data_IF_247380699088
#
_entry.id   IF_247380699088
#
_cell.length_a   1.000
_cell.length_b   1.000
_cell.length_c   1.000
_cell.angle_alpha   90.00
_cell.angle_beta   90.00
_cell.angle_gamma   90.00
#
_symmetry.space_group_name_H-M   'P 1'
#
loop_
_entity.id
_entity.type
_entity.pdbx_description
1 polymer ?
#
# COMPACT_ATOMS: atom_id res chain seq x y z
N UNK A 1 16.10 -9.21 -40.72
CA UNK A 1 16.04 -10.63 -39.61
C UNK A 1 16.69 -9.81 -38.93
N UNK A 2 16.06 -10.34 -37.69
CA UNK A 2 17.36 -10.17 -36.50
C UNK A 2 17.58 -11.32 -35.84
N UNK A 3 18.86 -11.54 -35.59
CA UNK A 3 19.93 -13.18 -35.87
C UNK A 3 19.71 -13.35 -34.05
N UNK A 4 19.20 -14.09 -33.11
CA UNK A 4 19.08 -14.65 -32.17
C UNK A 4 19.68 -15.89 -31.63
N UNK A 5 20.98 -16.35 -32.69
CA UNK A 5 21.92 -17.36 -32.37
C UNK A 5 22.59 -17.11 -30.62
N UNK A 6 22.83 -15.98 -30.52
CA UNK A 6 23.79 -15.97 -29.04
C UNK A 6 23.06 -16.31 -27.96
N UNK A 7 21.89 -16.17 -28.06
CA UNK A 7 20.72 -16.66 -26.78
C UNK A 7 20.71 -18.27 -26.48
N UNK A 8 21.12 -19.11 -27.43
CA UNK A 8 21.06 -20.69 -26.87
C UNK A 8 22.91 -21.15 -26.70
N UNK A 9 24.25 -20.30 -26.88
CA UNK A 9 25.15 -20.67 -26.23
C UNK A 9 25.68 -20.25 -24.73
N UNK A 10 24.60 -20.04 -23.73
CA UNK A 10 24.60 -20.77 -22.55
C UNK A 10 23.69 -21.28 -21.82
N UNK A 11 23.81 -22.50 -21.81
CA UNK A 11 23.86 -23.65 -21.12
C UNK A 11 23.17 -25.40 -21.69
N UNK A 12 23.63 -25.86 -22.14
CA UNK A 12 23.22 -27.15 -22.12
C UNK A 12 23.10 -27.94 -20.70
N UNK A 13 21.97 -27.89 -19.64
CA UNK A 13 22.18 -28.17 -18.43
C UNK A 13 22.71 -26.91 -17.43
N UNK A 14 21.08 -25.95 -17.63
CA UNK A 14 20.54 -25.01 -16.94
C UNK A 14 20.03 -25.50 -15.11
N UNK A 15 21.23 -25.44 -14.26
CA UNK A 15 20.95 -25.38 -12.83
C UNK A 15 21.94 -25.50 -12.07
N UNK A 16 23.26 -26.12 -12.47
CA UNK A 16 24.51 -26.78 -11.75
C UNK A 16 23.89 -27.94 -10.75
N UNK A 17 24.95 -28.46 -10.55
CA UNK A 17 25.08 -29.68 -9.75
C UNK A 17 24.48 -29.45 -8.68
N UNK A 18 23.00 -30.30 -8.51
CA UNK A 18 22.48 -29.85 -7.09
C UNK A 18 23.32 -30.25 -5.91
N UNK A 19 22.76 -29.28 -4.73
CA UNK A 19 23.26 -29.25 -3.75
C UNK A 19 23.29 -30.28 -2.49
N UNK A 20 24.46 -31.14 -2.26
CA UNK A 20 24.57 -31.92 -1.04
C UNK A 20 23.99 -32.29 -0.39
N UNK A 21 23.46 -33.26 0.59
CA UNK A 21 22.75 -33.27 1.41
C UNK A 21 22.75 -32.43 2.79
N UNK A 22 23.86 -31.89 3.08
CA UNK A 22 24.39 -31.31 3.47
C UNK A 22 23.92 -29.63 3.55
N UNK A 23 23.67 -29.25 2.55
CA UNK A 23 23.21 -27.88 2.46
C UNK A 23 21.84 -27.93 1.79
N UNK A 24 20.94 -28.77 2.66
CA UNK A 24 19.79 -29.00 2.21
C UNK A 24 18.81 -27.91 3.30
N UNK A 25 17.96 -26.96 3.46
CA UNK A 25 17.84 -26.16 4.07
C UNK A 25 17.32 -26.40 5.91
N UNK A 26 18.26 -26.24 6.67
CA UNK A 26 17.63 -26.65 7.83
C UNK A 26 16.73 -25.98 8.74
N UNK A 27 15.19 -26.06 7.88
CA UNK A 27 14.11 -25.43 7.94
C UNK A 27 13.25 -26.71 8.70
N UNK A 28 13.76 -28.18 8.71
CA UNK A 28 13.15 -28.83 10.04
C UNK A 28 13.40 -29.25 11.19
N UNK A 29 14.49 -28.17 11.32
CA UNK A 29 15.15 -28.04 12.95
C UNK A 29 14.73 -26.51 13.41
N UNK A 30 13.90 -25.98 12.42
CA UNK A 30 13.11 -24.72 13.15
C UNK A 30 12.11 -24.71 14.35
N UNK A 31 12.00 -24.29 15.28
CA UNK A 31 11.03 -24.52 16.37
C UNK A 31 10.02 -23.86 16.00
N UNK A 32 9.04 -24.78 15.89
CA UNK A 32 7.39 -24.83 15.96
C UNK A 32 6.57 -23.20 16.52
N UNK A 33 7.29 -22.51 17.61
CA UNK A 33 6.96 -22.00 17.83
C UNK A 33 7.72 -20.32 17.30
N UNK A 34 6.37 -19.57 16.96
CA UNK A 34 7.20 -17.95 16.65
C UNK A 34 7.91 -17.43 17.60
N UNK A 35 8.90 -16.57 17.16
CA UNK A 35 9.34 -15.52 18.56
C UNK A 35 8.60 -14.68 18.55
N UNK A 36 8.23 -14.12 19.75
CA UNK A 36 7.88 -13.04 20.08
C UNK A 36 8.02 -11.84 19.61
N UNK A 37 6.96 -11.01 18.87
CA UNK A 37 8.08 -10.18 18.23
C UNK A 37 8.22 -8.96 19.10
N UNK A 38 9.51 -8.71 19.09
CA UNK A 38 10.14 -7.25 20.16
C UNK A 38 9.84 -6.19 19.46
N UNK A 39 8.66 -5.47 19.67
CA UNK A 39 7.97 -3.69 19.53
C UNK A 39 9.21 -3.53 20.43
N UNK A 40 10.65 -3.25 19.61
CA UNK A 40 11.77 -2.06 20.03
C UNK A 40 11.73 -0.91 19.05
N UNK A 41 11.19 -0.24 19.93
CA UNK A 41 11.71 1.00 19.57
C UNK A 41 11.42 1.85 18.40
N UNK A 42 10.14 2.95 18.26
CA UNK A 42 10.31 3.60 17.67
C UNK A 42 10.88 5.06 17.58
N UNK A 43 11.31 5.02 16.68
CA UNK A 43 12.88 5.99 16.13
C UNK A 43 11.91 7.17 15.23
N UNK A 44 11.73 8.15 16.29
CA UNK A 44 11.06 9.52 15.41
C UNK A 44 12.45 10.00 14.83
N UNK A 45 12.40 10.21 13.10
CA UNK A 45 13.25 10.74 12.47
C UNK A 45 13.20 11.60 11.35
N UNK A 46 13.47 12.90 11.68
CA UNK A 46 12.67 14.03 10.72
C UNK A 46 13.61 14.24 9.69
N UNK A 47 12.61 14.42 8.33
CA UNK A 47 13.34 14.97 7.21
C UNK A 47 13.76 14.31 6.16
N UNK A 48 12.94 14.81 4.87
CA UNK A 48 13.10 15.21 3.28
C UNK A 48 13.89 13.97 2.81
N UNK A 49 13.13 14.12 1.49
CA UNK A 49 13.30 13.80 0.30
C UNK A 49 14.17 12.77 -0.42
N UNK A 50 13.28 11.83 -1.09
CA UNK A 50 13.38 10.53 -2.00
C UNK A 50 12.35 10.34 -3.18
N UNK A 51 12.72 10.42 -4.09
CA UNK A 51 11.47 10.25 -5.20
C UNK A 51 11.67 8.33 -5.26
N UNK A 52 10.71 7.56 -4.87
CA UNK A 52 10.33 6.58 -5.34
C UNK A 52 9.07 6.22 -5.78
N UNK A 53 8.62 5.83 -6.87
CA UNK A 53 7.75 5.95 -7.11
C UNK A 53 6.78 4.48 -6.32
N UNK A 54 6.13 4.97 -5.18
CA UNK A 54 5.11 3.75 -4.70
C UNK A 54 3.95 3.00 -4.95
N UNK A 55 5.09 1.79 -5.12
CA UNK A 55 3.68 0.55 -5.32
C UNK A 55 3.05 0.50 -4.68
N UNK A 56 1.94 0.77 -4.35
CA UNK A 56 1.12 0.10 -3.35
C UNK A 56 0.37 -1.17 -3.94
N UNK A 57 1.18 -2.64 -3.64
CA UNK A 57 0.32 -4.04 -3.39
C UNK A 57 -1.33 -3.84 -3.33
N UNK A 58 -2.05 -3.55 -4.28
CA UNK A 58 -3.65 -3.26 -4.00
C UNK A 58 -4.40 -4.65 -3.72
N UNK A 59 -4.69 -5.20 -2.51
CA UNK A 59 -5.39 -6.08 -1.82
C UNK A 59 -6.78 -5.30 -2.03
N UNK A 60 -7.44 -4.29 -2.41
CA UNK A 60 -8.52 -3.55 -1.86
C UNK A 60 -9.39 -4.05 -3.24
N UNK A 61 -8.93 -4.36 -4.37
CA UNK A 61 -9.53 -4.79 -5.74
C UNK A 61 -10.32 -5.87 -5.50
N UNK A 62 -9.69 -6.82 -4.66
CA UNK A 62 -10.60 -8.02 -4.25
C UNK A 62 -11.40 -8.39 -3.36
N UNK A 63 -12.02 -7.34 -2.43
CA UNK A 63 -13.13 -7.07 -1.83
C UNK A 63 -13.94 -6.08 -1.78
N UNK A 64 -14.25 -5.58 -3.13
CA UNK A 64 -15.23 -4.46 -3.49
C UNK A 64 -16.82 -5.00 -3.89
N UNK A 65 -17.38 -4.69 -2.19
CA UNK A 65 -18.76 -5.15 -2.72
C UNK A 65 -19.69 -4.21 -2.73
N UNK A 66 -19.50 -3.22 -3.24
CA UNK A 66 -20.12 -2.06 -4.89
C UNK A 66 -20.84 -0.81 -3.91
N UNK A 67 -21.04 -0.85 -2.14
CA UNK A 67 -22.00 -0.13 -1.44
C UNK A 67 -21.16 1.09 -1.15
N UNK A 68 -19.54 1.10 -1.39
CA UNK A 68 -18.88 2.69 -0.75
C UNK A 68 -17.99 2.69 -2.28
N UNK A 69 -17.69 3.65 -2.61
CA UNK A 69 -17.21 4.46 -3.84
C UNK A 69 -15.44 5.23 -3.11
N UNK A 70 -14.31 4.60 -3.46
CA UNK A 70 -13.09 5.42 -2.83
C UNK A 70 -13.36 6.46 -3.41
N UNK A 71 -13.34 7.57 -2.79
CA UNK A 71 -13.01 9.29 -3.00
C UNK A 71 -11.94 9.37 -3.09
N UNK A 72 -11.40 9.80 -3.88
CA UNK A 72 -9.76 10.11 -3.56
C UNK A 72 -9.10 11.40 -4.54
N UNK A 73 -10.05 12.30 -3.81
CA UNK A 73 -9.10 14.43 -4.30
C UNK A 73 -8.02 14.55 -4.23
N UNK A 74 -7.22 15.11 -5.09
CA UNK A 74 -6.37 16.39 -4.19
C UNK A 74 -6.31 17.80 -3.78
N UNK A 75 -6.34 18.30 -2.59
CA UNK A 75 -7.22 19.39 -1.96
C UNK A 75 -6.02 19.87 -1.53
N UNK A 76 -6.40 21.37 -1.23
CA UNK A 76 -5.53 21.97 -0.31
C UNK A 76 -5.08 21.99 1.07
N UNK A 77 -4.13 21.90 1.58
CA UNK A 77 -4.15 21.80 2.90
C UNK A 77 -4.64 22.60 4.23
N UNK A 78 -5.30 23.96 3.66
CA UNK A 78 -6.14 24.64 4.23
C UNK A 78 -7.47 23.69 4.59
N UNK A 79 -8.02 23.42 3.42
CA UNK A 79 -9.44 22.57 3.19
C UNK A 79 -9.35 21.76 3.90
N UNK A 80 -8.18 20.58 4.00
CA UNK A 80 -8.13 19.39 4.98
C UNK A 80 -8.09 19.71 6.38
N UNK A 81 -7.63 20.39 6.71
CA UNK A 81 -7.50 21.15 8.24
C UNK A 81 -9.17 21.41 8.70
N UNK A 82 -9.62 22.52 7.92
CA UNK A 82 -10.85 22.85 8.52
C UNK A 82 -12.23 21.93 8.34
N UNK A 83 -11.82 20.87 7.34
CA UNK A 83 -13.05 19.95 6.98
C UNK A 83 -13.10 18.63 8.47
N UNK A 84 -11.42 18.41 8.67
CA UNK A 84 -11.11 17.64 9.90
C UNK A 84 -11.52 18.59 11.34
N UNK A 85 -11.19 19.72 11.47
CA UNK A 85 -12.01 20.61 12.64
C UNK A 85 -13.88 20.59 12.99
N UNK A 86 -14.69 20.53 11.64
CA UNK A 86 -15.39 19.96 11.84
C UNK A 86 -16.07 18.89 12.10
N UNK A 87 -15.80 18.07 11.81
CA UNK A 87 -15.29 16.54 11.67
C UNK A 87 -15.33 16.03 13.54
N UNK A 88 -14.37 16.48 13.56
CA UNK A 88 -14.18 16.86 15.30
C UNK A 88 -15.03 17.47 16.30
N UNK A 89 -15.01 18.51 16.15
CA UNK A 89 -16.77 19.07 16.79
C UNK A 89 -17.49 18.26 16.49
N UNK A 90 -18.14 18.09 15.66
CA UNK A 90 -19.64 17.23 15.21
C UNK A 90 -19.84 15.96 15.70
N UNK A 91 -18.32 15.46 16.32
CA UNK A 91 -18.40 13.78 15.77
C UNK A 91 -18.47 12.67 14.49
N UNK A 92 -18.41 13.47 13.26
CA UNK A 92 -19.08 12.83 12.05
C UNK A 92 -17.39 12.33 11.56
N UNK A 93 -18.01 11.36 10.36
CA UNK A 93 -16.80 10.86 9.42
C UNK A 93 -16.65 11.97 8.66
N UNK A 94 -15.68 12.10 8.07
CA UNK A 94 -14.86 13.34 7.24
C UNK A 94 -15.88 13.24 5.68
N UNK A 95 -16.38 12.15 5.39
CA UNK A 95 -17.28 11.57 4.09
C UNK A 95 -18.85 12.47 4.41
N UNK A 96 -19.25 12.12 5.51
CA UNK A 96 -20.36 12.71 6.04
C UNK A 96 -20.87 14.16 6.07
N UNK A 97 -19.39 14.88 6.58
CA UNK A 97 -19.08 15.82 6.40
C UNK A 97 -19.38 17.30 4.67
N UNK A 98 -18.84 16.01 3.63
CA UNK A 98 -18.67 16.11 2.43
C UNK A 98 -19.56 16.18 1.75
N UNK A 99 -20.77 14.69 2.53
CA UNK A 99 -22.29 14.55 1.99
C UNK A 99 -22.91 16.09 2.72
N UNK A 100 -22.77 16.49 3.85
CA UNK A 100 -23.74 17.58 3.90
C UNK A 100 -23.28 19.08 3.01
N UNK A 101 -22.07 19.23 3.51
CA UNK A 101 -21.44 20.28 2.11
C UNK A 101 -21.96 20.37 0.70
N UNK A 102 -22.38 19.21 0.06
CA UNK A 102 -22.71 18.91 -1.12
C UNK A 102 -24.43 19.55 -0.98
N UNK A 103 -25.13 18.71 -0.34
CA UNK A 103 -26.76 19.33 0.13
C UNK A 103 -26.57 20.87 0.15
N UNK A 104 -26.03 21.34 1.27
CA UNK A 104 -26.17 22.52 1.57
C UNK A 104 -25.46 23.27 0.01
N UNK A 105 -24.55 23.12 -0.23
CA UNK A 105 -24.51 23.55 -1.78
C UNK A 105 -25.47 23.97 -2.80
N UNK A 106 -26.54 22.63 -2.95
CA UNK A 106 -27.47 22.44 -3.49
C UNK A 106 -28.59 23.37 -3.44
N UNK A 107 -28.46 23.60 -2.37
CA UNK A 107 -29.67 24.56 -1.62
C UNK A 107 -29.24 26.05 -1.75
N UNK A 108 -28.35 26.19 -1.83
CA UNK A 108 -27.52 27.28 -1.98
C UNK A 108 -27.73 28.13 -3.27
N UNK A 109 -27.90 27.03 -4.48
CA UNK A 109 -27.26 27.55 -5.85
C UNK A 109 -28.82 26.51 -6.71
N UNK A 110 -29.90 25.94 -5.98
CA UNK A 110 -30.62 25.77 -6.76
C UNK A 110 -30.49 24.40 -7.58
N UNK A 111 -30.00 23.73 -7.69
CA UNK A 111 -29.64 22.45 -8.37
C UNK A 111 -30.59 21.03 -7.74
#
# INVERSE_FOLDING_TARGET
MADVSKLRSKRPGGLGSPPGPDDVATSLNAPELAPAVQVTNVKTVVGENSDEPYVRRDGRSARKTNRTLAFATRVTPEFDKEVRDIADREDLKLVEVLEKSVEAYKEKMGY
#
